data_IF_791885496209
#
_entry.id   IF_791885496209
#
_cell.length_a   1.000
_cell.length_b   1.000
_cell.length_c   1.000
_cell.angle_alpha   90.00
_cell.angle_beta   90.00
_cell.angle_gamma   90.00
#
_symmetry.space_group_name_H-M   'P 1'
#
loop_
_entity.id
_entity.type
_entity.pdbx_description
1 polymer ?
#
# COMPACT_ATOMS: atom_id res chain seq x y z
N UNK A 1 -16.61 30.92 13.15
CA UNK A 1 -15.88 31.96 14.03
C UNK A 1 -14.53 31.77 13.80
N UNK A 2 -13.60 32.67 13.91
CA UNK A 2 -12.03 32.67 14.13
C UNK A 2 -11.81 31.94 15.22
N UNK A 3 -11.36 31.00 15.74
CA UNK A 3 -10.86 30.34 16.92
C UNK A 3 -9.22 31.03 17.23
N UNK A 4 -8.78 31.73 18.30
CA UNK A 4 -7.75 32.27 18.46
C UNK A 4 -7.00 31.40 19.03
N UNK A 5 -7.50 30.29 19.69
CA UNK A 5 -6.71 29.41 21.33
C UNK A 5 -7.85 28.30 21.15
N UNK A 6 -6.76 27.18 20.87
CA UNK A 6 -7.44 26.03 21.57
C UNK A 6 -8.63 26.03 22.82
N UNK A 7 -7.94 26.63 23.57
CA UNK A 7 -9.20 26.79 25.09
C UNK A 7 -10.51 27.43 24.26
N UNK A 8 -10.78 27.59 23.38
CA UNK A 8 -11.96 28.55 23.06
C UNK A 8 -12.76 27.40 22.56
N UNK A 9 -12.31 26.20 22.00
CA UNK A 9 -13.00 24.86 21.50
C UNK A 9 -13.83 24.47 22.34
N UNK A 10 -15.09 24.60 22.53
CA UNK A 10 -16.07 23.86 23.16
C UNK A 10 -17.38 23.28 22.19
N UNK A 11 -17.97 22.41 22.54
CA UNK A 11 -18.75 21.30 22.44
C UNK A 11 -20.19 22.06 20.63
N UNK A 12 -20.08 23.22 20.83
CA UNK A 12 -20.87 24.01 19.63
C UNK A 12 -19.99 23.53 18.78
N UNK A 13 -18.64 24.26 19.21
CA UNK A 13 -17.88 24.25 17.90
C UNK A 13 -17.23 23.20 17.15
N UNK A 14 -17.01 22.02 18.32
CA UNK A 14 -16.90 20.57 17.54
C UNK A 14 -18.15 20.53 16.41
N UNK A 15 -19.28 20.43 17.12
CA UNK A 15 -20.65 19.96 16.30
C UNK A 15 -20.87 20.42 15.05
N UNK A 16 -20.28 22.10 14.90
CA UNK A 16 -20.06 22.52 13.90
C UNK A 16 -19.15 22.03 13.13
N UNK A 17 -17.69 21.57 13.04
CA UNK A 17 -17.20 20.80 12.38
C UNK A 17 -17.35 19.74 12.08
N UNK A 18 -18.29 18.88 12.98
CA UNK A 18 -18.73 17.53 12.68
C UNK A 18 -19.99 17.69 10.98
N UNK A 19 -20.80 18.85 11.44
CA UNK A 19 -21.51 19.05 10.20
C UNK A 19 -20.81 19.55 8.95
N UNK A 20 -19.99 20.26 8.79
CA UNK A 20 -18.93 20.74 7.97
C UNK A 20 -18.67 19.59 7.25
N UNK A 21 -17.53 18.75 8.30
CA UNK A 21 -17.24 17.50 7.64
C UNK A 21 -17.83 16.57 7.18
N UNK A 22 -19.30 16.40 7.63
CA UNK A 22 -20.54 15.28 6.98
C UNK A 22 -21.21 15.96 5.23
N UNK A 23 -20.97 17.24 5.22
CA UNK A 23 -20.92 17.81 3.81
C UNK A 23 -19.76 17.95 2.70
N UNK A 24 -19.03 17.03 3.45
CA UNK A 24 -17.50 17.73 2.41
C UNK A 24 -17.89 15.92 1.58
N UNK A 25 -17.74 16.17 0.59
CA UNK A 25 -17.46 14.87 -0.83
C UNK A 25 -15.96 14.16 -0.32
N UNK A 26 -15.90 14.18 1.25
CA UNK A 26 -14.44 12.79 0.86
C UNK A 26 -15.25 11.93 1.83
N UNK A 27 -14.32 10.41 1.73
CA UNK A 27 -15.18 8.95 1.98
C UNK A 27 -15.20 9.05 3.62
N UNK A 28 -16.41 8.65 3.75
CA UNK A 28 -16.14 8.24 5.27
C UNK A 28 -14.72 7.71 6.21
N UNK A 29 -14.03 6.65 5.69
CA UNK A 29 -12.62 6.02 6.17
C UNK A 29 -12.10 7.88 6.63
N UNK A 30 -12.07 8.48 5.36
CA UNK A 30 -10.95 9.63 5.74
C UNK A 30 -11.98 10.65 6.55
N UNK A 31 -13.32 10.83 6.49
CA UNK A 31 -13.36 11.65 7.93
C UNK A 31 -13.43 11.20 9.35
N UNK A 32 -13.58 9.48 9.31
CA UNK A 32 -13.41 9.14 10.55
C UNK A 32 -11.48 9.35 11.27
N UNK A 33 -10.78 9.19 10.21
CA UNK A 33 -9.64 9.55 10.52
C UNK A 33 -9.59 10.62 10.92
N UNK A 34 -9.71 11.90 10.19
CA UNK A 34 -9.93 13.18 10.97
C UNK A 34 -10.48 13.28 12.79
N UNK A 35 -11.49 13.03 11.95
CA UNK A 35 -12.26 13.26 14.01
C UNK A 35 -11.32 12.22 15.07
N UNK A 36 -10.88 11.13 14.58
CA UNK A 36 -9.80 10.38 15.83
C UNK A 36 -8.53 11.58 15.77
N UNK A 37 -8.06 12.04 14.98
CA UNK A 37 -6.67 12.41 14.47
C UNK A 37 -7.20 13.37 15.49
N UNK A 38 -7.72 14.17 15.46
CA UNK A 38 -8.31 15.82 15.99
C UNK A 38 -8.33 15.11 17.50
N UNK A 39 -9.43 14.73 17.94
CA UNK A 39 -9.43 14.04 18.81
C UNK A 39 -8.17 13.80 19.75
N UNK A 40 -7.45 12.83 19.56
CA UNK A 40 -6.20 12.93 19.74
C UNK A 40 -5.28 13.99 20.35
N UNK A 41 -5.49 14.91 19.28
CA UNK A 41 -4.08 15.99 19.49
C UNK A 41 -5.50 17.12 20.80
N UNK A 42 -6.25 17.22 20.72
CA UNK A 42 -7.35 18.29 21.54
C UNK A 42 -7.16 17.49 23.41
N UNK A 43 -6.96 16.07 23.18
CA UNK A 43 -7.29 15.08 24.21
C UNK A 43 -5.15 15.48 24.65
N UNK A 44 -4.26 15.82 23.95
CA UNK A 44 -3.29 15.89 24.37
C UNK A 44 -2.80 17.09 24.85
N UNK A 45 -3.61 17.93 23.86
CA UNK A 45 -3.62 19.65 24.33
C UNK A 45 -4.62 19.49 25.94
N UNK A 46 -5.43 19.38 25.93
CA UNK A 46 -6.09 18.89 27.16
C UNK A 46 -5.13 18.66 28.56
N UNK A 47 -4.47 17.77 28.43
CA UNK A 47 -3.44 16.98 29.34
C UNK A 47 -2.41 17.87 29.58
N UNK A 48 -1.80 18.28 28.81
CA UNK A 48 -0.46 19.07 29.09
C UNK A 48 -0.56 20.80 29.68
N UNK A 49 -2.03 21.39 28.83
CA UNK A 49 -2.14 22.71 29.57
C UNK A 49 -3.12 22.67 30.67
N UNK A 50 -4.17 21.58 31.14
CA UNK A 50 -4.51 21.36 32.30
C UNK A 50 -5.93 21.70 32.07
N UNK A 51 -6.80 21.46 29.86
CA UNK A 51 -8.06 22.24 29.77
C UNK A 51 -8.36 20.65 30.20
N UNK A 52 -9.72 20.40 31.09
CA UNK A 52 -10.06 19.42 31.44
C UNK A 52 -11.16 19.52 30.42
N UNK A 53 -12.24 20.39 29.85
CA UNK A 53 -12.94 20.44 28.54
C UNK A 53 -12.32 19.75 27.60
N UNK A 54 -11.20 19.99 27.13
CA UNK A 54 -10.85 19.17 25.94
C UNK A 54 -10.61 18.09 26.05
N UNK A 55 -10.14 17.40 27.46
CA UNK A 55 -10.34 16.20 27.62
C UNK A 55 -11.06 14.88 27.11
N UNK A 56 -12.61 15.96 27.31
CA UNK A 56 -13.85 15.35 27.68
C UNK A 56 -14.83 15.89 26.51
N UNK A 57 -14.41 16.30 25.52
CA UNK A 57 -14.91 16.80 24.43
C UNK A 57 -15.50 16.15 23.66
N UNK A 58 -15.11 15.46 23.07
CA UNK A 58 -15.48 14.31 22.32
C UNK A 58 -16.35 13.02 22.82
N UNK A 59 -17.06 12.88 22.17
CA UNK A 59 -18.44 11.30 22.67
C UNK A 59 -17.88 10.23 21.47
N UNK A 60 -18.36 8.94 21.96
CA UNK A 60 -18.53 8.33 21.03
C UNK A 60 -18.96 8.23 19.57
N UNK A 61 -20.15 8.61 19.84
CA UNK A 61 -21.07 9.02 18.48
C UNK A 61 -20.72 9.98 17.63
N UNK A 62 -19.24 10.56 18.29
CA UNK A 62 -19.23 11.63 17.30
C UNK A 62 -18.36 11.24 16.26
N UNK A 63 -17.37 9.67 16.62
CA UNK A 63 -16.58 9.10 15.37
C UNK A 63 -17.88 8.43 14.52
N UNK A 64 -17.68 9.09 13.39
CA UNK A 64 -18.30 8.00 12.09
C UNK A 64 -18.26 6.83 12.22
N UNK A 65 -19.37 5.82 11.91
CA UNK A 65 -19.15 4.10 12.20
C UNK A 65 -17.92 3.84 10.83
N UNK A 66 -17.42 3.41 11.04
CA UNK A 66 -16.29 2.19 10.38
C UNK A 66 -17.61 1.58 8.73
N UNK A 67 -17.46 2.29 7.82
CA UNK A 67 -18.02 1.41 6.63
C UNK A 67 -16.88 0.71 6.12
N UNK A 68 -17.65 -0.35 6.32
CA UNK A 68 -16.62 -1.45 5.75
C UNK A 68 -16.20 -1.49 4.30
N UNK A 69 -15.43 -0.57 3.54
CA UNK A 69 -15.18 -0.47 2.08
C UNK A 69 -15.25 -2.11 1.55
N UNK A 70 -15.41 -2.30 0.17
CA UNK A 70 -15.76 -2.94 -0.25
C UNK A 70 -14.62 -4.14 -0.88
N UNK A 71 -13.79 -5.01 -0.57
CA UNK A 71 -12.69 -5.93 -0.39
C UNK A 71 -12.41 -6.05 -1.83
N UNK A 72 -12.64 -5.22 -2.81
CA UNK A 72 -12.02 -5.28 -3.95
C UNK A 72 -10.67 -6.01 -4.58
N UNK A 73 -10.62 -7.06 -5.24
CA UNK A 73 -9.69 -7.95 -5.69
C UNK A 73 -9.59 -7.88 -7.26
N UNK A 74 -8.94 -8.08 -8.01
CA UNK A 74 -8.34 -8.26 -9.62
C UNK A 74 -8.75 -9.62 -9.63
N UNK A 75 -9.48 -9.99 -10.75
CA UNK A 75 -10.17 -11.20 -11.26
C UNK A 75 -8.43 -11.14 -12.55
N UNK A 76 -8.57 -13.17 -12.77
CA UNK A 76 -7.25 -13.21 -13.39
C UNK A 76 -7.18 -12.73 -14.71
N UNK A 77 -8.52 -12.74 -15.27
CA UNK A 77 -8.94 -11.99 -16.34
C UNK A 77 -8.48 -10.73 -16.58
N UNK A 78 -8.80 -9.71 -15.62
CA UNK A 78 -8.50 -8.33 -15.29
C UNK A 78 -6.76 -8.30 -15.12
N UNK A 79 -6.31 -8.99 -14.37
CA UNK A 79 -5.01 -9.12 -14.27
C UNK A 79 -4.28 -9.78 -15.81
N UNK A 80 -4.60 -10.73 -16.20
CA UNK A 80 -3.89 -10.98 -18.06
C UNK A 80 -4.16 -9.66 -18.58
N UNK A 81 -4.91 -8.66 -18.49
CA UNK A 81 -5.61 -7.91 -19.11
C UNK A 81 -4.31 -6.72 -19.13
N UNK A 82 -4.44 -6.41 -18.00
CA UNK A 82 -3.44 -5.20 -17.21
C UNK A 82 -2.06 -5.53 -17.45
N UNK A 83 -1.46 -6.83 -16.94
CA UNK A 83 0.23 -7.51 -17.34
C UNK A 83 -0.16 -7.35 -18.88
N UNK A 84 -1.30 -7.43 -19.66
CA UNK A 84 -0.41 -7.50 -21.37
C UNK A 84 0.33 -5.84 -21.53
N UNK A 85 -0.49 -5.41 -21.14
CA UNK A 85 -0.19 -3.78 -21.03
C UNK A 85 0.95 -3.44 -20.42
N UNK A 86 1.27 -4.02 -18.59
CA UNK A 86 2.47 -3.33 -18.54
C UNK A 86 3.68 -4.22 -18.82
N UNK A 87 3.84 -5.19 -19.44
CA UNK A 87 5.11 -5.43 -20.72
C UNK A 87 5.40 -5.04 -21.10
N UNK A 88 4.89 -3.94 -21.67
CA UNK A 88 5.06 -2.90 -23.00
C UNK A 88 5.12 -1.39 -22.49
N UNK A 89 5.26 -1.09 -21.19
CA UNK A 89 6.24 0.00 -20.60
C UNK A 89 7.27 -0.34 -20.74
N UNK A 90 7.91 0.95 -20.09
CA UNK A 90 9.04 1.46 -19.52
C UNK A 90 9.55 -0.21 -18.65
N UNK A 91 10.70 -0.73 -19.41
CA UNK A 91 11.75 -1.91 -18.57
C UNK A 91 11.94 -2.09 -16.88
N UNK A 92 11.99 -0.57 -16.18
CA UNK A 92 12.17 -1.09 -14.59
C UNK A 92 10.72 -0.66 -14.53
N UNK A 93 9.73 -0.44 -15.03
CA UNK A 93 8.14 -0.22 -14.37
C UNK A 93 7.83 -1.38 -14.22
N UNK A 94 7.85 -2.03 -15.58
CA UNK A 94 7.29 -3.19 -16.06
C UNK A 94 7.75 -4.40 -14.86
N UNK A 95 9.05 -4.51 -14.91
CA UNK A 95 9.64 -5.39 -14.30
C UNK A 95 9.45 -4.94 -12.67
N UNK A 96 9.65 -3.85 -12.01
CA UNK A 96 9.13 -3.70 -11.02
C UNK A 96 7.88 -4.38 -10.28
N UNK A 97 6.68 -3.66 -11.10
CA UNK A 97 5.23 -4.42 -10.78
C UNK A 97 5.07 -5.84 -11.13
N UNK A 98 5.53 -6.43 -12.52
CA UNK A 98 5.64 -7.88 -11.86
C UNK A 98 6.31 -8.90 -11.22
N UNK A 99 7.31 -8.42 -10.40
CA UNK A 99 7.77 -8.71 -9.09
C UNK A 99 7.32 -8.12 -7.94
N UNK A 100 6.91 -7.13 -7.80
CA UNK A 100 5.78 -6.32 -6.70
C UNK A 100 4.18 -7.61 -6.80
N UNK A 101 3.58 -7.89 -7.85
CA UNK A 101 2.79 -9.02 -7.69
C UNK A 101 3.17 -10.17 -7.53
N UNK A 102 4.54 -10.72 -7.82
CA UNK A 102 4.98 -11.89 -7.99
C UNK A 102 4.79 -12.10 -5.71
N UNK A 103 6.01 -11.44 -5.40
CA UNK A 103 5.99 -10.91 -4.03
C UNK A 103 4.82 -10.75 -3.28
N UNK A 104 3.93 -10.05 -3.64
CA UNK A 104 2.74 -9.27 -2.43
C UNK A 104 3.10 -8.90 -1.88
N UNK A 105 4.32 -8.29 -1.75
CA UNK A 105 5.19 -7.02 -0.45
C UNK A 105 3.83 -5.82 -0.87
N UNK A 106 4.30 -5.01 0.05
CA UNK A 106 3.64 -3.75 0.19
C UNK A 106 4.77 -2.31 -0.52
N UNK A 107 4.27 -2.05 -2.00
CA UNK A 107 5.23 -0.87 -3.04
C UNK A 107 6.29 -0.36 -2.48
N UNK A 108 6.43 0.12 -1.26
CA UNK A 108 7.38 0.66 -0.76
C UNK A 108 8.75 -0.16 -0.47
N UNK A 109 8.28 -1.82 0.12
CA UNK A 109 9.20 -2.58 0.36
C UNK A 109 10.09 -3.16 -1.05
N UNK A 110 8.95 -3.35 -2.27
CA UNK A 110 9.63 -3.11 -3.50
C UNK A 110 10.40 -2.27 -4.20
N UNK A 111 10.05 -1.26 -3.95
CA UNK A 111 11.15 -0.06 -4.70
C UNK A 111 12.19 -0.15 -3.88
N UNK A 112 12.16 -0.34 -2.91
CA UNK A 112 13.68 -0.78 -1.73
C UNK A 112 14.07 -1.96 -1.85
N UNK A 113 13.80 -2.75 -2.88
CA UNK A 113 14.61 -3.86 -2.99
C UNK A 113 16.06 -3.26 -3.35
N UNK A 114 17.40 -4.11 -2.65
CA UNK A 114 18.44 -4.00 -3.06
C UNK A 114 18.70 -4.67 -3.91
N UNK A 115 19.87 -4.84 -4.20
CA UNK A 115 21.11 -5.92 -5.37
C UNK A 115 21.26 -7.25 -4.79
N UNK A 116 21.32 -6.46 -3.62
CA UNK A 116 21.80 -8.09 -2.34
C UNK A 116 20.86 -8.61 -2.00
N UNK A 117 19.71 -9.16 -2.43
CA UNK A 117 18.53 -9.21 -1.90
C UNK A 117 17.92 -10.69 -2.07
N UNK A 118 19.03 -11.18 -2.92
CA UNK A 118 19.08 -12.29 -3.24
C UNK A 118 19.88 -13.47 -2.74
N UNK A 119 19.40 -14.47 -2.32
CA UNK A 119 20.30 -15.31 -1.61
C UNK A 119 19.39 -16.97 -1.88
N UNK A 120 20.60 -18.03 -2.15
CA UNK A 120 20.26 -19.35 -2.00
C UNK A 120 20.69 -20.12 -0.71
N UNK A 121 19.46 -21.04 -0.24
CA UNK A 121 19.65 -21.54 0.95
C UNK A 121 19.01 -23.32 0.47
N UNK A 122 19.93 -24.20 0.78
CA UNK A 122 19.41 -25.62 0.84
C UNK A 122 19.13 -25.60 -0.82
N UNK A 123 19.21 -25.13 -1.78
CA UNK A 123 18.87 -25.42 -3.19
C UNK A 123 17.75 -24.48 -3.36
N UNK A 124 16.91 -23.78 -2.81
CA UNK A 124 15.83 -22.83 -2.66
C UNK A 124 16.87 -21.53 -2.93
N UNK A 125 16.00 -20.86 -3.80
CA UNK A 125 15.90 -19.50 -4.09
C UNK A 125 14.90 -19.08 -3.05
N UNK A 126 15.66 -18.01 -2.18
CA UNK A 126 15.29 -16.74 -1.12
C UNK A 126 15.35 -15.36 -1.18
N UNK A 127 14.65 -14.81 -1.18
CA UNK A 127 14.90 -12.93 -1.35
C UNK A 127 14.87 -12.39 0.34
N UNK A 128 15.49 -11.90 0.49
CA UNK A 128 15.73 -11.03 1.70
C UNK A 128 15.22 -9.56 1.47
N UNK A 129 14.00 -8.90 2.08
CA UNK A 129 12.96 -7.94 1.89
C UNK A 129 13.14 -7.15 3.62
N UNK A 130 13.23 -5.95 3.33
CA UNK A 130 13.74 -5.06 4.05
C UNK A 130 12.29 -4.12 4.14
N UNK A 131 11.41 -4.05 5.25
CA UNK A 131 10.42 -3.72 5.49
C UNK A 131 10.09 -2.18 5.99
N UNK A 132 9.97 -1.39 5.50
CA UNK A 132 9.98 0.07 5.84
C UNK A 132 9.87 0.60 7.44
N UNK A 133 8.49 -0.32 7.33
CA UNK A 133 7.62 -0.10 8.65
C UNK A 133 8.06 -1.40 9.74
N UNK A 134 8.50 -1.93 9.39
CA UNK A 134 8.73 -3.53 10.20
C UNK A 134 10.60 -4.12 10.35
N UNK A 135 10.62 -5.29 9.89
CA UNK A 135 11.95 -5.71 10.24
C UNK A 135 12.30 -6.40 8.61
N UNK A 136 13.73 -6.83 8.62
CA UNK A 136 14.01 -7.56 7.77
C UNK A 136 13.81 -9.21 7.27
N UNK A 137 12.97 -9.35 6.38
CA UNK A 137 12.77 -10.58 6.82
C UNK A 137 12.78 -11.64 5.44
N UNK A 138 12.93 -12.93 5.45
CA UNK A 138 13.73 -13.74 4.38
C UNK A 138 12.56 -14.46 4.06
N UNK A 139 11.65 -14.97 2.77
CA UNK A 139 10.88 -15.74 1.90
C UNK A 139 11.48 -16.88 1.06
N UNK A 140 11.30 -17.87 0.65
CA UNK A 140 11.24 -18.63 -0.45
C UNK A 140 10.79 -18.28 -1.89
N UNK A 141 11.07 -17.80 -2.66
CA UNK A 141 11.14 -17.36 -4.61
C UNK A 141 11.11 -18.37 -5.57
N UNK A 142 9.76 -18.20 -6.09
CA UNK A 142 10.25 -19.38 -7.49
C UNK A 142 11.18 -19.19 -8.30
N UNK A 143 11.68 -19.99 -8.97
CA UNK A 143 13.16 -19.58 -10.49
C UNK A 143 12.64 -18.88 -11.07
N UNK A 144 11.64 -18.62 -11.38
CA UNK A 144 11.20 -17.45 -12.74
C UNK A 144 11.15 -15.82 -11.58
N UNK A 145 11.05 -15.52 -10.57
CA UNK A 145 11.20 -14.47 -10.20
C UNK A 145 12.29 -14.27 -9.86
N UNK A 146 13.17 -15.08 -9.14
CA UNK A 146 14.84 -14.84 -9.03
C UNK A 146 15.33 -14.33 -10.45
N UNK A 147 14.52 -15.05 -11.78
CA UNK A 147 15.63 -15.18 -12.71
C UNK A 147 15.28 -13.52 -13.17
N UNK A 148 14.29 -13.10 -12.63
CA UNK A 148 13.56 -11.54 -13.55
C UNK A 148 14.25 -10.40 -12.29
N UNK A 149 14.56 -10.61 -10.73
CA UNK A 149 14.77 -10.17 -10.57
C UNK A 149 16.10 -10.30 -10.52
N UNK A 150 17.30 -10.99 -10.93
CA UNK A 150 18.69 -10.94 -11.31
C UNK A 150 18.89 -10.08 -12.55
N UNK A 151 17.74 -10.41 -13.95
CA UNK A 151 17.94 -9.65 -14.90
C UNK A 151 17.45 -8.15 -14.54
N UNK A 152 16.77 -7.83 -13.40
CA UNK A 152 16.87 -6.69 -13.50
C UNK A 152 18.01 -5.61 -12.27
N UNK A 153 18.25 -6.61 -11.58
CA UNK A 153 20.08 -6.33 -11.04
C UNK A 153 21.04 -5.67 -12.28
N UNK A 154 20.83 -6.99 -13.11
CA UNK A 154 22.42 -6.60 -14.21
C UNK A 154 21.26 -5.46 -15.11
N UNK A 155 20.27 -5.27 -15.54
CA UNK A 155 19.98 -3.96 -15.69
C UNK A 155 20.15 -2.71 -15.25
N UNK A 156 20.43 -2.60 -14.37
CA UNK A 156 20.51 -1.26 -13.35
C UNK A 156 21.73 -1.10 -13.19
N UNK A 157 22.76 -2.16 -12.81
CA UNK A 157 24.30 -2.40 -12.96
C UNK A 157 24.38 -2.13 -14.18
N UNK A 158 24.42 -2.16 -15.51
CA UNK A 158 24.75 -1.48 -16.83
C UNK A 158 24.43 -0.28 -16.99
N UNK A 159 23.37 0.15 -16.08
CA UNK A 159 22.35 1.69 -17.11
C UNK A 159 23.01 2.29 -16.16
N UNK A 160 23.64 2.06 -15.02
CA UNK A 160 23.26 3.45 -13.81
C UNK A 160 24.24 2.86 -12.58
N UNK A 161 25.35 1.71 -13.03
CA UNK A 161 26.59 1.33 -12.09
C UNK A 161 25.79 0.81 -10.51
N UNK A 162 26.71 1.25 -9.86
CA UNK A 162 26.55 0.37 -8.22
C UNK A 162 25.39 1.52 -7.49
N UNK A 163 24.38 1.05 -7.16
CA UNK A 163 23.13 1.57 -6.66
C UNK A 163 22.74 0.80 -5.42
N UNK A 164 21.85 1.83 -5.15
CA UNK A 164 21.60 1.14 -3.63
C UNK A 164 20.33 0.39 -3.59
N UNK A 165 19.50 0.55 -4.90
CA UNK A 165 18.34 0.01 -5.11
C UNK A 165 18.30 -0.95 -6.57
N UNK A 166 17.12 -1.74 -6.74
CA UNK A 166 17.13 -2.24 -8.12
C UNK A 166 16.40 -1.59 -8.56
N UNK A 167 15.47 -0.78 -8.30
CA UNK A 167 14.70 -0.07 -9.06
C UNK A 167 15.22 1.91 -8.96
N UNK A 168 15.63 2.43 -9.37
CA UNK A 168 16.37 3.55 -9.28
C UNK A 168 15.27 5.27 -9.99
N UNK A 169 15.39 5.80 -9.24
CA UNK A 169 14.74 6.93 -10.45
C UNK A 169 16.06 7.52 -11.50
N UNK A 170 15.79 7.16 -12.60
CA UNK A 170 16.69 7.49 -13.80
C UNK A 170 17.26 8.95 -13.13
N UNK A 171 16.89 10.14 -12.85
CA UNK A 171 17.21 11.35 -12.81
C UNK A 171 18.33 11.53 -11.64
N UNK A 172 17.79 10.54 -10.40
CA UNK A 172 18.92 10.61 -9.55
C UNK A 172 18.71 9.11 -9.11
N UNK A 173 20.02 8.42 -9.24
CA UNK A 173 20.06 7.01 -9.29
C UNK A 173 20.16 6.72 -8.22
N UNK A 174 20.49 7.32 -6.86
CA UNK A 174 20.90 7.57 -5.41
C UNK A 174 19.49 7.12 -4.97
N UNK A 175 18.55 7.46 -5.66
CA UNK A 175 17.31 7.02 -5.02
C UNK A 175 16.13 5.98 -6.01
N UNK A 176 15.48 5.84 -4.96
CA UNK A 176 14.49 4.58 -5.19
C UNK A 176 13.42 5.05 -6.46
N UNK A 177 13.09 4.60 -7.20
CA UNK A 177 11.87 5.31 -8.00
C UNK A 177 10.44 5.51 -7.14
N UNK A 178 9.86 6.23 -7.58
CA UNK A 178 9.06 7.36 -7.00
C UNK A 178 7.78 6.24 -6.80
N UNK A 179 6.69 5.88 -6.43
CA UNK A 179 5.68 4.98 -6.62
C UNK A 179 4.24 6.10 -6.84
N UNK A 180 4.58 7.36 -7.08
CA UNK A 180 3.23 8.06 -7.68
C UNK A 180 3.83 8.08 -9.61
N UNK A 181 5.14 8.58 -9.48
CA UNK A 181 5.61 8.35 -11.17
C UNK A 181 4.93 7.06 -11.66
N UNK A 182 5.32 5.97 -10.95
CA UNK A 182 4.53 4.62 -11.41
C UNK A 182 2.65 4.65 -11.51
N UNK A 183 2.73 5.29 -10.69
CA UNK A 183 1.13 5.19 -10.92
C UNK A 183 0.77 6.30 -11.56
N UNK A 184 1.09 7.17 -12.09
CA UNK A 184 0.79 8.24 -13.14
C UNK A 184 1.37 8.02 -14.38
N UNK A 185 2.11 6.93 -14.71
CA UNK A 185 2.47 6.98 -16.22
C UNK A 185 1.53 5.15 -16.27
N UNK A 186 1.15 4.63 -15.00
CA UNK A 186 0.32 3.23 -15.57
C UNK A 186 -1.50 3.88 -15.70
N UNK A 187 -1.91 4.62 -14.77
CA UNK A 187 -3.34 5.18 -15.20
C UNK A 187 -3.43 6.17 -16.45
N UNK A 188 -1.51 6.99 -16.96
CA UNK A 188 -1.85 7.43 -18.49
C UNK A 188 -2.38 6.29 -19.23
N UNK A 189 -1.73 4.98 -19.19
CA UNK A 189 -1.91 4.01 -19.63
C UNK A 189 -2.92 3.41 -20.02
N UNK A 190 -3.90 3.39 -19.11
CA UNK A 190 -5.10 2.65 -18.99
C UNK A 190 -5.89 3.92 -19.57
N UNK A 191 -6.12 4.90 -19.48
CA UNK A 191 -6.52 5.82 -20.21
C UNK A 191 -6.53 5.77 -21.60
N UNK A 192 -5.14 5.97 -21.88
CA UNK A 192 -4.95 5.96 -23.32
C UNK A 192 -5.45 4.83 -24.32
N UNK A 193 -5.05 3.24 -23.25
CA UNK A 193 -5.66 2.11 -23.81
C UNK A 193 -7.31 2.10 -23.82
N UNK A 194 -7.83 2.75 -23.02
CA UNK A 194 -9.38 2.62 -23.02
C UNK A 194 -9.36 1.13 -21.75
N UNK A 195 -8.70 0.71 -21.08
CA UNK A 195 -8.49 -0.48 -20.26
C UNK A 195 -9.51 -0.49 -19.45
N UNK A 196 -10.65 -1.83 -19.47
CA UNK A 196 -11.84 -1.84 -19.20
C UNK A 196 -11.83 -3.16 -18.00
N UNK A 197 -12.21 -2.84 -16.70
CA UNK A 197 -12.70 -4.06 -15.78
C UNK A 197 -13.64 -4.81 -16.09
N UNK A 198 -13.86 -5.88 -15.30
CA UNK A 198 -15.04 -7.26 -15.87
C UNK A 198 -16.03 -5.95 -15.30
N UNK A 199 -16.71 -4.92 -15.30
CA UNK A 199 -17.79 -4.09 -15.00
C UNK A 199 -17.78 -3.57 -15.94
N UNK A 200 -16.84 -3.04 -17.27
CA UNK A 200 -17.17 -2.22 -18.48
C UNK A 200 -16.35 -0.47 -17.76
N UNK A 201 -16.28 -0.56 -16.21
CA UNK A 201 -15.81 0.41 -16.39
C UNK A 201 -14.01 0.34 -15.94
N UNK A 202 -13.36 2.39 -16.68
CA UNK A 202 -12.15 2.39 -16.68
C UNK A 202 -11.01 1.75 -15.33
N UNK A 203 -9.95 0.61 -15.63
CA UNK A 203 -9.66 -0.07 -14.50
C UNK A 203 -8.97 0.79 -13.83
N UNK A 204 -9.26 0.56 -12.44
CA UNK A 204 -8.86 1.30 -11.40
C UNK A 204 -6.98 0.74 -10.97
N UNK A 205 -6.71 1.25 -10.80
CA UNK A 205 -4.95 1.09 -10.10
C UNK A 205 -5.10 1.30 -8.86
N UNK A 206 -4.30 0.59 -8.27
CA UNK A 206 -3.15 0.38 -6.91
C UNK A 206 -2.40 -1.09 -6.92
N UNK A 207 -1.54 -0.67 -6.08
CA UNK A 207 -0.45 -1.45 -5.78
C UNK A 207 -0.79 -2.62 -5.07
N UNK A 208 -2.23 -2.28 -3.87
CA UNK A 208 -2.79 -2.51 -3.20
C UNK A 208 -3.24 -3.48 -3.64
N UNK A 209 -3.59 -3.75 -4.56
CA UNK A 209 -4.79 -4.63 -5.68
C UNK A 209 -3.68 -5.98 -5.42
N UNK A 210 -3.15 -6.07 -5.84
CA UNK A 210 -1.74 -6.86 -6.02
C UNK A 210 -1.72 -7.80 -5.04
N UNK A 211 -0.80 -7.18 -4.09
CA UNK A 211 -1.13 -7.43 -2.47
C UNK A 211 -2.50 -8.38 -2.27
N UNK A 212 -3.32 -7.79 -2.55
CA UNK A 212 -4.52 -8.54 -2.34
C UNK A 212 -5.01 -9.87 -3.52
N UNK A 213 -4.67 -9.50 -4.12
CA UNK A 213 -4.37 -10.70 -5.31
C UNK A 213 -3.72 -11.65 -4.76
N UNK A 214 -2.62 -11.77 -4.53
CA UNK A 214 -1.33 -12.08 -4.20
C UNK A 214 -1.97 -13.31 -2.80
N UNK A 215 -2.20 -12.36 -1.99
CA UNK A 215 -2.96 -13.05 -0.50
C UNK A 215 -4.74 -14.00 -0.83
N UNK A 216 -5.60 -13.69 -1.84
CA UNK A 216 -6.21 -14.43 -2.41
C UNK A 216 -5.70 -15.70 -3.33
N UNK A 217 -4.72 -15.36 -3.65
CA UNK A 217 -4.17 -17.12 -4.44
C UNK A 217 -3.78 -17.82 -3.39
N UNK A 218 -2.77 -17.32 -2.36
CA UNK A 218 -2.34 -18.50 -1.38
C UNK A 218 -3.60 -18.48 -0.21
N UNK A 219 -4.85 -18.30 -0.20
CA UNK A 219 -5.82 -18.72 0.28
C UNK A 219 -6.50 -19.96 -0.56
N UNK A 220 -6.47 -19.89 -1.83
CA UNK A 220 -7.00 -20.87 -2.63
C UNK A 220 -5.88 -22.18 -2.64
N UNK A 221 -4.74 -21.59 -2.34
CA UNK A 221 -3.55 -22.68 -2.30
C UNK A 221 -3.78 -23.84 -1.04
N UNK A 222 -5.06 -23.31 0.12
CA UNK A 222 -5.58 -23.95 1.09
C UNK A 222 -4.03 -24.11 2.30
N UNK A 223 -3.28 -23.00 2.32
CA UNK A 223 -2.49 -22.58 2.90
C UNK A 223 -2.81 -22.22 4.16
N UNK A 224 -2.38 -22.23 5.29
CA UNK A 224 -2.79 -22.30 6.60
C UNK A 224 -2.70 -20.34 7.02
N UNK A 225 -3.17 -19.90 7.91
CA UNK A 225 -3.21 -18.70 8.17
C UNK A 225 -1.51 -18.06 8.88
N UNK A 226 -0.91 -18.99 9.53
CA UNK A 226 0.64 -18.57 9.15
C UNK A 226 1.51 -18.53 8.34
N UNK A 227 1.25 -19.28 7.52
CA UNK A 227 2.68 -19.63 6.19
C UNK A 227 1.46 -18.20 5.50
N UNK A 228 0.53 -17.80 5.51
CA UNK A 228 0.12 -16.68 4.43
C UNK A 228 0.56 -15.42 5.25
N UNK A 229 0.32 -15.20 6.81
CA UNK A 229 1.08 -13.93 7.29
C UNK A 229 2.31 -13.90 7.24
N UNK A 230 3.13 -15.32 6.99
CA UNK A 230 4.76 -15.19 6.84
C UNK A 230 5.19 -14.56 5.45
N UNK A 231 4.26 -15.26 4.55
CA UNK A 231 4.63 -15.23 3.41
C UNK A 231 4.18 -13.34 2.87
N UNK A 232 3.26 -12.92 3.08
CA UNK A 232 3.00 -11.69 3.14
C UNK A 232 3.90 -10.67 4.19
N UNK A 233 4.50 -11.23 4.83
CA UNK A 233 5.23 -10.29 5.96
C UNK A 233 4.29 -9.50 7.36
N UNK A 234 3.22 -10.36 7.82
CA UNK A 234 2.55 -9.66 8.33
C UNK A 234 2.78 -10.37 10.10
N UNK A 235 2.74 -9.68 11.28
CA UNK A 235 3.11 -9.97 12.10
C UNK A 235 1.92 -10.28 12.90
N UNK A 236 0.95 -10.05 12.87
CA UNK A 236 -0.48 -10.35 13.07
C UNK A 236 -1.47 -11.15 12.45
N UNK A 237 -2.41 -12.08 12.74
CA UNK A 237 -3.01 -13.23 11.72
C UNK A 237 -4.50 -12.52 11.77
N UNK A 238 -4.66 -11.74 12.46
CA UNK A 238 -5.82 -11.07 11.92
C UNK A 238 -5.90 -10.21 10.45
N UNK A 239 -4.60 -9.83 9.95
CA UNK A 239 -4.95 -9.45 8.62
C UNK A 239 -5.00 -10.51 7.65
N UNK A 240 -4.93 -11.75 7.78
CA UNK A 240 -5.09 -12.53 6.71
C UNK A 240 -6.44 -13.05 6.76
N UNK A 241 -7.51 -12.70 7.79
CA UNK A 241 -8.57 -12.87 7.59
C UNK A 241 -9.39 -12.22 6.74
N UNK A 242 -8.77 -11.14 6.31
CA UNK A 242 -9.47 -10.24 4.88
C UNK A 242 -9.48 -11.02 3.81
N UNK A 243 -8.44 -12.01 3.73
CA UNK A 243 -8.48 -12.63 1.95
C UNK A 243 -9.41 -13.99 2.01
N UNK A 244 -10.01 -14.32 3.12
CA UNK A 244 -10.40 -15.67 3.42
C UNK A 244 -12.21 -15.55 3.14
N UNK A 245 -12.53 -14.04 3.51
CA UNK A 245 -13.94 -13.96 3.65
C UNK A 245 -14.70 -13.54 2.41
N UNK A 246 -14.01 -13.94 1.13
CA UNK A 246 -13.98 -13.86 -0.08
C UNK A 246 -14.67 -15.48 -0.99
#
# INVERSE_FOLDING_TARGET
SKIKSCSEIDREVLEEFLIHLSTKDTSHSANSSYVISLRRQLETIGKIYSYERLEHLFINTDIPPEVNAEFRVYSDDEMKRLNAEITQMDVQIARCLLIHQMLGTRISDTLTLRPDCLTRENGQDMIEIYQVKTKRYKKPISKELAKLLQSSIEYTQEKFGDTEYIFVNEKEPDRPMQYMAIKTKVMSMIQEKQLKDDHGELFGFGTHMFRHYYGVKLTEMHLDDWTIARLLGHKRLNNVQHYRKM
#
